data_IF_967503354173
#
_entry.id   IF_967503354173
#
_cell.length_a   1.000
_cell.length_b   1.000
_cell.length_c   1.000
_cell.angle_alpha   90.00
_cell.angle_beta   90.00
_cell.angle_gamma   90.00
#
_symmetry.space_group_name_H-M   'P 1'
#
loop_
_entity.id
_entity.type
_entity.pdbx_description
1 polymer ?
#
# COMPACT_ATOMS: atom_id res chain seq x y z
N UNK A 1 -24.55 10.58 -7.09
CA UNK A 1 -24.48 12.28 -5.82
C UNK A 1 -24.68 11.63 -4.34
N UNK A 2 -24.91 10.10 -3.77
CA UNK A 2 -25.13 9.63 -2.65
C UNK A 2 -23.55 9.94 -1.77
N UNK A 3 -22.85 9.09 -2.74
CA UNK A 3 -21.05 9.06 -1.84
C UNK A 3 -20.65 10.17 -1.75
N UNK A 4 -20.05 11.08 -2.51
CA UNK A 4 -19.95 12.11 -2.22
C UNK A 4 -19.94 12.86 -1.26
N UNK A 5 -21.90 13.08 -0.47
CA UNK A 5 -22.09 13.65 0.95
C UNK A 5 -21.36 13.39 2.00
N UNK A 6 -21.17 12.00 2.01
CA UNK A 6 -20.97 11.21 3.74
C UNK A 6 -19.84 11.61 3.40
N UNK A 7 -18.62 11.65 2.85
CA UNK A 7 -17.44 12.08 2.75
C UNK A 7 -17.26 13.73 3.13
N UNK A 8 -17.83 14.62 2.87
CA UNK A 8 -17.51 15.63 2.89
C UNK A 8 -18.05 15.70 4.62
N UNK A 9 -18.66 15.41 5.10
CA UNK A 9 -18.40 15.44 6.57
C UNK A 9 -17.53 15.20 7.15
N UNK A 10 -16.52 14.28 6.99
CA UNK A 10 -15.61 14.25 7.31
C UNK A 10 -14.37 15.62 7.83
N UNK A 11 -14.74 16.75 7.02
CA UNK A 11 -13.44 17.52 6.68
C UNK A 11 -13.79 18.49 7.48
N UNK A 12 -14.64 18.56 8.42
CA UNK A 12 -14.09 19.77 9.73
C UNK A 12 -15.35 19.10 11.22
N UNK A 13 -14.21 18.58 12.01
CA UNK A 13 -14.75 18.90 12.86
C UNK A 13 -12.85 19.10 13.92
N UNK A 14 -13.06 20.30 14.73
CA UNK A 14 -11.92 20.82 15.85
C UNK A 14 -11.62 19.59 16.79
N UNK A 15 -10.37 19.45 17.08
CA UNK A 15 -9.34 18.91 18.13
C UNK A 15 -10.04 18.83 19.85
N UNK A 16 -10.74 18.48 20.56
CA UNK A 16 -10.46 18.48 21.76
C UNK A 16 -11.37 17.23 22.37
N UNK A 17 -10.38 16.67 23.41
CA UNK A 17 -10.98 16.15 24.64
C UNK A 17 -12.19 15.22 25.00
N UNK A 18 -12.69 14.28 23.68
CA UNK A 18 -13.38 13.17 24.34
C UNK A 18 -13.53 11.67 23.70
N UNK A 19 -11.69 11.70 23.22
CA UNK A 19 -11.92 10.79 22.55
C UNK A 19 -12.08 9.46 22.46
N UNK A 20 -12.21 8.38 23.54
CA UNK A 20 -12.72 7.31 23.43
C UNK A 20 -14.34 6.90 22.91
N UNK A 21 -15.34 7.84 23.49
CA UNK A 21 -16.62 8.12 23.14
C UNK A 21 -17.08 7.84 21.94
N UNK A 22 -16.83 8.83 21.13
CA UNK A 22 -16.40 9.31 19.75
C UNK A 22 -15.94 7.88 18.82
N UNK A 23 -15.41 7.63 19.33
CA UNK A 23 -14.17 6.48 18.55
C UNK A 23 -15.11 5.46 17.99
N UNK A 24 -15.23 5.13 19.36
CA UNK A 24 -16.55 3.73 19.51
C UNK A 24 -17.66 4.34 18.39
N UNK A 25 -18.42 5.27 18.83
CA UNK A 25 -19.83 5.66 18.02
C UNK A 25 -19.63 5.52 16.13
N UNK A 26 -18.13 6.11 15.82
CA UNK A 26 -18.21 6.32 14.68
C UNK A 26 -17.58 5.26 13.78
N UNK A 27 -17.11 3.63 14.90
CA UNK A 27 -17.08 2.72 14.14
C UNK A 27 -18.32 1.83 14.64
N UNK A 28 -18.73 2.18 15.01
CA UNK A 28 -20.35 1.23 15.23
C UNK A 28 -20.95 1.60 13.82
N UNK A 29 -21.07 3.16 13.79
CA UNK A 29 -22.02 3.84 12.71
C UNK A 29 -20.98 2.91 10.91
N UNK A 30 -20.17 3.29 11.37
CA UNK A 30 -18.99 2.67 9.98
C UNK A 30 -19.31 0.99 9.40
N UNK A 31 -19.69 0.62 10.97
CA UNK A 31 -19.70 -1.45 10.38
C UNK A 31 -21.22 -1.28 9.88
N UNK A 32 -22.20 -0.34 10.44
CA UNK A 32 -23.59 -0.53 10.25
C UNK A 32 -23.55 -0.27 8.70
N UNK A 33 -23.11 0.91 8.15
CA UNK A 33 -22.76 1.30 7.02
C UNK A 33 -22.54 0.54 5.93
N UNK A 34 -21.32 -0.56 6.23
CA UNK A 34 -20.61 -1.66 5.36
C UNK A 34 -21.26 -2.85 5.42
N UNK A 35 -22.43 -3.20 6.21
CA UNK A 35 -23.27 -4.19 6.23
C UNK A 35 -24.63 -3.73 5.54
N UNK A 36 -25.05 -2.42 5.14
CA UNK A 36 -25.75 -1.87 4.09
C UNK A 36 -25.39 -1.85 2.44
N UNK A 37 -23.70 -1.61 2.19
CA UNK A 37 -23.59 -1.13 1.50
C UNK A 37 -22.66 -2.34 0.33
N UNK A 38 -23.01 -2.25 -0.73
CA UNK A 38 -22.34 -3.30 -1.72
C UNK A 38 -20.07 -3.16 -1.32
N UNK A 39 -20.22 -4.44 -1.41
CA UNK A 39 -18.70 -4.87 -1.03
C UNK A 39 -17.59 -3.69 -1.70
N UNK A 40 -18.28 -3.69 -3.51
CA UNK A 40 -17.24 -3.16 -4.86
C UNK A 40 -17.02 -2.08 -4.13
N UNK A 41 -17.87 -1.53 -3.18
CA UNK A 41 -17.76 0.10 -3.29
C UNK A 41 -16.41 0.48 -2.07
N UNK A 42 -16.01 -0.04 -1.63
CA UNK A 42 -15.02 -0.02 -0.88
C UNK A 42 -13.28 0.00 -1.13
N UNK A 43 -13.37 -0.16 -2.78
CA UNK A 43 -12.17 0.06 -3.71
C UNK A 43 -12.67 0.68 -4.40
N UNK A 44 -13.95 1.42 -4.61
CA UNK A 44 -14.46 2.67 -5.39
C UNK A 44 -13.64 3.46 -4.79
N UNK A 45 -12.99 4.80 -6.47
CA UNK A 45 -12.11 5.78 -5.74
C UNK A 45 -12.85 7.36 -6.42
N UNK A 46 -12.57 7.85 -5.34
CA UNK A 46 -12.96 9.40 -5.73
C UNK A 46 -12.09 10.11 -6.85
N UNK A 47 -12.42 11.09 -7.26
CA UNK A 47 -12.14 12.08 -8.39
C UNK A 47 -10.37 12.45 -8.32
N UNK A 48 -10.16 12.14 -7.21
CA UNK A 48 -8.55 11.98 -6.64
C UNK A 48 -7.98 10.50 -6.59
N UNK A 49 -8.68 9.85 -7.43
CA UNK A 49 -8.38 8.28 -7.12
C UNK A 49 -7.78 7.73 -5.77
N UNK A 50 -8.85 8.50 -4.84
CA UNK A 50 -8.54 7.87 -3.56
C UNK A 50 -9.64 7.53 -3.15
N UNK A 51 -9.38 5.82 -2.26
CA UNK A 51 -10.59 5.13 -1.53
C UNK A 51 -10.61 5.64 -0.42
N UNK A 52 -11.60 5.23 0.38
CA UNK A 52 -11.89 5.31 2.02
C UNK A 52 -11.06 4.89 2.73
N UNK A 53 -9.90 3.87 2.24
CA UNK A 53 -8.95 3.70 3.16
C UNK A 53 -7.89 4.54 3.16
N UNK A 54 -7.57 5.42 2.00
CA UNK A 54 -6.92 6.62 1.82
C UNK A 54 -7.14 7.65 2.71
N UNK A 55 -8.22 8.06 2.98
CA UNK A 55 -8.69 8.51 3.90
C UNK A 55 -8.52 8.13 5.26
N UNK A 56 -8.83 7.15 5.81
CA UNK A 56 -8.75 6.48 6.93
C UNK A 56 -7.55 6.72 7.45
N UNK A 57 -6.23 6.64 6.58
CA UNK A 57 -4.68 6.82 6.41
C UNK A 57 -4.50 8.09 7.36
N UNK A 58 -5.01 9.13 6.15
CA UNK A 58 -4.64 10.50 6.14
C UNK A 58 -5.14 11.53 7.63
N UNK A 59 -6.18 10.69 8.17
CA UNK A 59 -6.93 10.97 9.35
C UNK A 59 -6.39 10.14 10.40
N UNK A 60 -5.33 9.84 10.05
CA UNK A 60 -4.86 8.51 11.79
C UNK A 60 -6.02 7.90 12.51
N UNK A 61 -7.07 7.06 11.69
CA UNK A 61 -8.15 6.42 12.50
C UNK A 61 -8.16 5.24 12.23
N UNK A 62 -7.55 4.34 12.73
CA UNK A 62 -7.06 2.73 13.28
C UNK A 62 -8.17 2.15 13.29
N UNK A 63 -9.34 2.52 14.22
CA UNK A 63 -10.65 1.45 14.27
C UNK A 63 -11.56 1.80 12.76
N UNK A 64 -11.37 2.42 11.68
CA UNK A 64 -11.75 2.48 10.43
C UNK A 64 -10.91 2.19 9.24
N UNK A 65 -9.61 2.05 9.25
CA UNK A 65 -8.84 1.22 8.93
C UNK A 65 -8.89 0.14 8.87
N UNK A 66 -8.95 -0.68 9.73
CA UNK A 66 -9.22 -1.97 10.19
C UNK A 66 -10.77 -2.64 9.66
N UNK A 67 -11.49 -1.73 10.12
CA UNK A 67 -13.10 -1.90 9.84
C UNK A 67 -12.97 -1.99 8.16
N UNK A 68 -12.11 -1.57 7.76
CA UNK A 68 -12.88 -1.32 6.15
C UNK A 68 -11.78 -2.84 5.76
N UNK A 69 -10.43 -2.91 6.00
CA UNK A 69 -9.72 -4.02 5.49
C UNK A 69 -10.38 -5.55 6.13
N UNK A 70 -11.13 -5.44 7.26
CA UNK A 70 -11.25 -7.18 8.09
C UNK A 70 -12.54 -7.16 7.25
N UNK A 71 -13.20 -6.35 6.59
CA UNK A 71 -15.05 -5.97 6.44
C UNK A 71 -15.04 -7.79 5.81
N UNK A 72 -16.09 -8.67 5.74
CA UNK A 72 -15.91 -10.34 5.61
C UNK A 72 -16.13 -10.12 3.80
N UNK A 73 -16.96 -9.70 3.57
CA UNK A 73 -17.42 -9.30 1.84
C UNK A 73 -16.54 -8.58 1.26
N UNK A 74 -15.53 -7.67 2.07
CA UNK A 74 -14.76 -6.61 0.68
C UNK A 74 -13.70 -6.96 0.67
N UNK A 75 -12.78 -6.38 -0.18
CA UNK A 75 -11.37 -6.73 -0.98
C UNK A 75 -10.41 -7.13 -0.09
N UNK A 76 -10.31 -6.33 1.26
CA UNK A 76 -9.34 -7.30 2.29
C UNK A 76 -8.50 -6.17 2.32
N UNK A 77 -7.01 -6.93 2.19
CA UNK A 77 -5.85 -6.33 2.03
C UNK A 77 -5.91 -5.74 0.39
N UNK A 78 -6.21 -5.71 -0.71
CA UNK A 78 -5.98 -5.67 -1.83
C UNK A 78 -6.08 -3.91 -1.82
N UNK A 79 -7.15 -3.50 -1.09
CA UNK A 79 -7.56 -1.99 -0.73
C UNK A 79 -6.34 -1.28 -0.09
N UNK A 80 -4.93 -1.98 0.26
CA UNK A 80 -3.71 -1.41 0.50
C UNK A 80 -3.11 -1.39 -0.25
N UNK A 81 -3.22 -1.91 -1.54
CA UNK A 81 -2.42 -1.56 -2.44
C UNK A 81 -2.52 -0.46 -4.15
N UNK A 82 -4.20 -0.02 -3.73
CA UNK A 82 -4.46 0.84 -4.83
C UNK A 82 -3.62 2.28 -4.53
N UNK A 83 -3.73 3.02 -5.29
CA UNK A 83 -2.99 4.16 -5.62
C UNK A 83 -3.95 5.00 -5.94
N UNK A 84 -3.65 6.50 -5.39
CA UNK A 84 -4.22 7.52 -5.54
C UNK A 84 -3.68 8.36 -6.85
N UNK A 85 -4.39 9.63 -7.36
CA UNK A 85 -3.87 10.22 -8.20
C UNK A 85 -2.26 10.93 -8.00
N UNK A 86 -1.83 11.09 -6.70
CA UNK A 86 -0.61 11.61 -6.15
C UNK A 86 0.15 10.59 -6.23
N UNK A 87 0.17 8.73 -6.87
CA UNK A 87 1.09 7.53 -6.81
C UNK A 87 1.12 7.27 -5.37
N UNK A 88 0.22 7.78 -4.41
CA UNK A 88 0.63 7.13 -2.52
C UNK A 88 -0.94 6.59 -2.76
N UNK A 89 -0.63 5.11 -1.79
CA UNK A 89 -1.84 3.97 -1.06
C UNK A 89 -1.94 4.81 -0.30
N UNK A 90 -2.84 3.96 0.57
CA UNK A 90 -3.20 4.58 2.18
C UNK A 90 -1.96 4.43 3.00
N UNK A 91 -0.83 3.27 2.70
CA UNK A 91 0.50 2.87 3.53
C UNK A 91 1.04 3.85 3.29
N UNK A 92 1.06 4.54 1.92
CA UNK A 92 1.57 5.87 1.87
C UNK A 92 1.26 7.00 1.95
N UNK A 93 0.12 7.63 2.39
CA UNK A 93 -0.59 8.50 2.80
C UNK A 93 -0.31 8.69 4.72
N UNK A 94 -0.32 7.15 5.39
CA UNK A 94 0.09 7.33 6.61
C UNK A 94 1.23 7.55 6.86
N UNK A 95 2.15 7.38 6.04
CA UNK A 95 3.78 7.27 6.26
C UNK A 95 4.01 9.13 5.72
N UNK A 96 3.34 9.56 5.00
CA UNK A 96 3.28 11.13 5.01
C UNK A 96 2.60 11.83 5.79
N UNK A 97 1.81 11.49 6.34
CA UNK A 97 1.08 11.90 7.52
C UNK A 97 1.78 12.16 9.01
N UNK A 98 3.17 11.32 8.79
CA UNK A 98 3.39 10.83 9.81
C UNK A 98 2.97 9.73 11.04
N UNK A 99 1.75 8.66 10.71
CA UNK A 99 0.85 7.83 11.19
C UNK A 99 1.44 6.66 10.89
N UNK A 100 2.65 6.31 12.32
CA UNK A 100 3.42 5.07 12.43
C UNK A 100 2.68 4.34 13.06
N UNK A 101 1.76 4.63 13.78
CA UNK A 101 0.51 3.22 14.58
C UNK A 101 -0.35 2.56 13.58
N UNK A 102 -0.61 3.61 12.34
CA UNK A 102 -1.40 2.68 11.17
C UNK A 102 -0.41 2.08 10.41
N UNK A 103 0.85 2.54 10.15
CA UNK A 103 1.49 2.29 9.14
C UNK A 103 2.27 1.34 9.22
N UNK A 104 2.48 0.93 10.47
CA UNK A 104 2.83 0.12 11.21
C UNK A 104 1.99 -1.49 10.98
N UNK A 105 0.37 -1.33 11.18
CA UNK A 105 -0.91 -1.98 10.93
C UNK A 105 -1.00 -2.89 9.90
N UNK A 106 -0.59 -1.76 8.66
CA UNK A 106 -1.03 -1.62 7.39
C UNK A 106 0.30 -2.95 6.75
N UNK A 107 1.39 -3.16 6.98
CA UNK A 107 3.06 -3.79 6.59
C UNK A 107 2.33 -4.87 7.31
N UNK A 108 1.78 -4.86 9.18
CA UNK A 108 1.60 -6.16 9.62
C UNK A 108 0.41 -7.24 9.26
N UNK A 109 -0.45 -6.59 7.99
CA UNK A 109 -1.46 -7.19 8.10
C UNK A 109 -0.96 -7.58 6.27
N UNK A 110 -0.22 -6.77 5.80
CA UNK A 110 0.23 -7.22 4.11
C UNK A 110 0.59 -8.45 4.47
N UNK A 111 1.58 -8.46 5.71
CA UNK A 111 2.38 -10.04 5.62
C UNK A 111 1.98 -11.23 6.27
N UNK A 112 0.61 -10.67 6.37
CA UNK A 112 -0.56 -12.26 7.26
C UNK A 112 -0.88 -12.56 5.78
N UNK A 113 -1.18 -11.67 4.41
CA UNK A 113 -1.80 -12.33 3.77
C UNK A 113 -1.23 -12.87 2.66
N UNK A 114 -0.07 -12.86 2.47
CA UNK A 114 1.15 -13.60 1.73
C UNK A 114 1.30 -15.02 1.93
N UNK A 115 0.66 -15.08 3.07
CA UNK A 115 0.43 -16.76 3.59
C UNK A 115 -0.78 -17.38 2.74
N UNK A 116 -1.32 -16.73 2.10
CA UNK A 116 -2.92 -17.47 2.01
C UNK A 116 -3.38 -16.93 0.59
N UNK A 117 -2.80 -15.81 -0.16
CA UNK A 117 -3.24 -16.06 -1.33
C UNK A 117 -2.06 -16.01 -2.71
N UNK A 118 -1.95 -17.58 -3.24
CA UNK A 118 -1.32 -17.23 -4.42
C UNK A 118 -1.80 -16.63 -5.75
N UNK A 119 -1.24 -15.91 -6.56
CA UNK A 119 -1.21 -15.42 -7.55
C UNK A 119 -2.38 -14.03 -8.61
N UNK A 120 -1.61 -13.06 -8.18
CA UNK A 120 -1.55 -12.40 -9.26
C UNK A 120 -0.36 -11.67 -8.67
N UNK A 121 1.00 -12.38 -9.91
CA UNK A 121 1.60 -11.98 -11.03
C UNK A 121 1.95 -10.57 -10.57
N UNK A 122 2.57 -9.80 -10.08
CA UNK A 122 3.86 -9.45 -10.27
C UNK A 122 4.80 -10.34 -10.91
N UNK A 123 4.44 -9.81 -12.53
CA UNK A 123 6.14 -10.33 -13.17
C UNK A 123 6.93 -9.20 -12.95
N UNK A 124 7.45 -9.23 -12.20
CA UNK A 124 9.24 -8.76 -11.92
C UNK A 124 9.63 -9.91 -12.76
N UNK A 125 9.80 -9.03 -14.40
CA UNK A 125 10.77 -9.37 -15.48
C UNK A 125 12.43 -9.26 -14.70
N UNK A 126 12.28 -9.95 -13.76
CA UNK A 126 13.97 -10.38 -13.47
C UNK A 126 14.50 -11.83 -13.81
N UNK A 127 14.31 -11.13 -15.67
CA UNK A 127 15.55 -12.01 -16.15
C UNK A 127 16.79 -11.32 -15.78
N UNK A 128 17.97 -11.78 -14.88
CA UNK A 128 19.43 -11.31 -15.03
C UNK A 128 19.88 -11.89 -16.18
N UNK A 129 19.15 -11.18 -17.22
CA UNK A 129 19.66 -10.93 -19.13
C UNK A 129 21.02 -10.57 -17.87
N UNK A 130 22.00 -11.39 -19.15
CA UNK A 130 23.80 -11.19 -19.34
C UNK A 130 23.53 -10.24 -19.57
N UNK A 131 24.58 -9.17 -18.91
CA UNK A 131 24.81 -7.77 -19.38
C UNK A 131 26.21 -7.77 -20.68
N UNK A 132 25.87 -7.92 -21.39
CA UNK A 132 26.74 -7.73 -23.05
C UNK A 132 27.39 -6.63 -23.33
N UNK A 133 28.99 -6.59 -22.81
CA UNK A 133 29.14 -5.14 -23.24
C UNK A 133 30.11 -4.80 -24.76
N UNK A 134 29.44 -4.27 -25.44
CA UNK A 134 30.29 -3.95 -26.64
C UNK A 134 31.55 -2.51 -26.63
N UNK A 135 33.13 -3.32 -26.59
CA UNK A 135 33.98 -1.90 -26.82
C UNK A 135 33.97 -2.19 -28.12
N UNK A 136 34.11 -0.92 -28.83
CA UNK A 136 34.98 -0.57 -29.86
C UNK A 136 36.21 0.49 -29.58
N UNK A 137 37.69 -0.02 -30.32
CA UNK A 137 38.53 0.49 -30.12
C UNK A 137 38.65 1.51 -31.37
N UNK A 138 40.10 2.38 -31.44
CA UNK A 138 40.07 3.33 -32.35
C UNK A 138 40.19 2.95 -33.60
N UNK A 139 40.71 1.77 -33.82
CA UNK A 139 40.33 1.08 -35.14
C UNK A 139 39.31 0.52 -35.69
N UNK A 140 38.32 0.24 -34.85
CA UNK A 140 37.14 -0.24 -35.14
C UNK A 140 36.74 -1.32 -34.59
N UNK A 141 37.88 -2.51 -34.68
CA UNK A 141 37.36 -3.64 -33.92
C UNK A 141 36.61 -3.44 -32.88
N UNK A 142 35.66 -4.58 -32.72
CA UNK A 142 34.81 -4.77 -31.81
C UNK A 142 35.20 -6.18 -31.07
N UNK A 143 35.35 -5.98 -29.54
CA UNK A 143 35.23 -6.83 -28.71
C UNK A 143 33.30 -7.06 -27.99
N UNK A 144 34.02 -8.08 -27.55
CA UNK A 144 32.16 -8.84 -26.72
C UNK A 144 32.44 -9.17 -25.28
N UNK A 145 32.32 -8.84 -24.21
CA UNK A 145 32.40 -9.22 -23.13
C UNK A 145 31.03 -9.40 -22.07
N UNK A 146 31.16 -11.48 -21.42
CA UNK A 146 29.29 -11.25 -21.11
C UNK A 146 30.78 -11.59 -19.60
N UNK A 147 29.63 -10.69 -18.69
CA UNK A 147 29.60 -10.36 -17.08
C UNK A 147 28.73 -10.99 -16.31
N UNK A 148 28.98 -12.15 -16.02
CA UNK A 148 28.34 -13.16 -14.85
C UNK A 148 28.85 -12.22 -13.49
N UNK A 149 27.86 -12.81 -12.47
CA UNK A 149 28.09 -12.45 -11.12
C UNK A 149 29.25 -13.45 -10.54
N UNK A 150 29.65 -11.83 -10.07
CA UNK A 150 31.12 -12.05 -8.93
C UNK A 150 30.64 -12.41 -7.83
N UNK A 151 31.36 -13.55 -7.52
CA UNK A 151 30.86 -14.29 -6.59
C UNK A 151 32.13 -13.67 -5.81
N UNK A 152 31.81 -12.72 -4.60
CA UNK A 152 32.72 -12.51 -3.46
C UNK A 152 33.73 -13.43 -2.79
N UNK A 153 34.83 -14.02 -3.13
CA UNK A 153 35.88 -15.14 -2.74
C UNK A 153 36.26 -14.00 -1.73
N UNK A 154 36.07 -14.20 -0.44
CA UNK A 154 36.74 -14.01 0.73
C UNK A 154 37.91 -14.44 0.98
N UNK A 155 39.23 -13.64 1.40
CA UNK A 155 40.38 -13.62 1.59
C UNK A 155 40.52 -14.97 3.24
N UNK A 156 41.51 -15.53 2.91
CA UNK A 156 41.59 -16.34 3.88
C UNK A 156 43.09 -16.70 3.93
N UNK A 157 43.63 -15.56 4.84
CA UNK A 157 45.38 -15.53 4.98
C UNK A 157 45.59 -16.94 5.71
N UNK A 158 46.35 -17.66 5.42
CA UNK A 158 46.89 -18.67 5.88
C UNK A 158 48.03 -18.25 6.60
N UNK A 159 48.85 -18.10 8.11
CA UNK A 159 49.69 -17.91 9.08
C UNK A 159 49.67 -18.30 10.19
#
# INVERSE_FOLDING_TARGET
>A
MAISTIFTKWQHRPAYGLRERTHRCLTEALEYLLRLVSPSLLSAQNDAKSTALHWAALNSHLPCAKALVNFPSGPGTDLIDIKNSAGRSPLGEAENVGWDEGAKWFVEVMNLDEGGRRKEELQTAENPSDIEVEIQDAEGQIAKMKIGQISTAGDAVKT
#
